data_IF_209259975186
#
_entry.id   IF_209259975186
#
_cell.length_a   1.000
_cell.length_b   1.000
_cell.length_c   1.000
_cell.angle_alpha   90.00
_cell.angle_beta   90.00
_cell.angle_gamma   90.00
#
_symmetry.space_group_name_H-M   'P 1'
#
loop_
_entity.id
_entity.type
_entity.pdbx_description
1 polymer ?
#
# COMPACT_ATOMS: atom_id res chain seq x y z
N UNK A 1 -13.28 8.22 3.64
CA UNK A 1 -13.99 6.99 2.29
C UNK A 1 -13.65 6.01 2.69
N UNK A 2 -14.08 4.80 3.64
CA UNK A 2 -13.71 3.82 4.09
C UNK A 2 -14.02 2.88 2.96
N UNK A 3 -14.99 2.57 2.27
CA UNK A 3 -15.28 2.06 1.03
C UNK A 3 -14.94 2.47 -0.19
N UNK A 4 -13.77 3.10 -0.52
CA UNK A 4 -13.41 3.33 -2.18
C UNK A 4 -13.00 2.46 -2.35
N UNK A 5 -13.62 1.66 -3.32
CA UNK A 5 -13.08 0.70 -4.15
C UNK A 5 -12.61 0.74 -5.47
N UNK A 6 -12.40 2.55 -5.78
CA UNK A 6 -11.88 2.90 -7.12
C UNK A 6 -10.58 3.64 -6.53
N UNK A 7 -9.85 3.21 -5.57
CA UNK A 7 -8.19 3.77 -4.69
C UNK A 7 -7.82 4.04 -6.17
N UNK A 8 -6.91 3.33 -6.48
CA UNK A 8 -6.58 2.88 -7.97
C UNK A 8 -7.01 4.08 -9.20
N UNK A 9 -7.53 4.10 -9.19
CA UNK A 9 -8.00 5.19 -10.60
C UNK A 9 -8.18 6.44 -10.14
N UNK A 10 -8.63 6.51 -8.69
CA UNK A 10 -8.61 8.29 -7.99
C UNK A 10 -6.87 8.81 -7.96
N UNK A 11 -6.37 7.73 -7.31
CA UNK A 11 -4.49 7.83 -6.81
C UNK A 11 -3.94 8.17 -8.79
N UNK A 12 -4.44 7.46 -9.51
CA UNK A 12 -4.02 7.74 -11.40
C UNK A 12 -4.23 8.93 -11.59
N UNK A 13 -5.18 9.64 -11.40
CA UNK A 13 -5.84 11.08 -11.61
C UNK A 13 -5.56 11.54 -11.07
N UNK A 14 -4.91 12.12 -9.36
CA UNK A 14 -4.16 12.75 -9.11
C UNK A 14 -2.55 12.73 -9.66
N UNK A 15 -2.25 11.77 -10.33
CA UNK A 15 -1.17 11.69 -10.33
C UNK A 15 -0.95 12.42 -11.88
N UNK A 16 -1.95 12.32 -13.07
CA UNK A 16 -2.10 12.99 -13.94
C UNK A 16 -2.16 14.53 -13.64
N UNK A 17 -2.83 14.72 -12.46
CA UNK A 17 -2.86 16.62 -12.60
C UNK A 17 -1.49 16.94 -11.45
N UNK A 18 -0.36 16.35 -11.56
CA UNK A 18 0.93 16.36 -10.59
C UNK A 18 0.65 16.56 -9.23
N UNK A 19 -0.24 15.82 -8.42
CA UNK A 19 -0.26 15.68 -6.94
C UNK A 19 0.40 14.50 -6.94
N UNK A 20 1.63 15.10 -5.75
CA UNK A 20 2.61 13.81 -5.40
C UNK A 20 2.29 12.88 -4.04
N UNK A 21 1.22 13.73 -3.84
CA UNK A 21 0.59 12.59 -1.70
C UNK A 21 -0.71 12.66 -1.80
N UNK A 22 -1.98 11.46 -1.56
CA UNK A 22 -2.99 11.40 -1.00
C UNK A 22 -2.78 11.19 0.65
N UNK A 23 -3.97 11.79 1.03
CA UNK A 23 -4.65 11.78 2.15
C UNK A 23 -5.97 10.99 2.43
N UNK A 24 -6.06 9.96 2.76
CA UNK A 24 -6.65 8.69 2.45
C UNK A 24 -7.32 7.93 3.90
N UNK A 25 -8.32 7.24 4.08
CA UNK A 25 -8.37 5.92 4.88
C UNK A 25 -8.83 4.68 3.86
N UNK A 26 -8.65 4.40 2.56
CA UNK A 26 -9.61 3.64 1.57
C UNK A 26 -8.70 1.90 2.16
N UNK A 27 -7.32 2.08 2.60
CA UNK A 27 -6.46 0.92 2.76
C UNK A 27 -6.64 0.24 4.05
N UNK A 28 -6.84 0.99 5.17
CA UNK A 28 -6.65 0.53 6.50
C UNK A 28 -7.97 0.63 7.01
N UNK A 29 -8.88 0.81 6.54
CA UNK A 29 -10.39 0.95 7.14
C UNK A 29 -10.35 1.93 8.22
N UNK A 30 -9.45 2.41 9.35
CA UNK A 30 -8.82 2.98 10.46
C UNK A 30 -8.34 4.18 9.77
N UNK A 31 -8.63 4.97 10.81
CA UNK A 31 -7.77 6.66 10.73
C UNK A 31 -7.24 7.57 9.27
N UNK A 32 -6.56 8.34 9.66
CA UNK A 32 -5.87 8.64 8.26
C UNK A 32 -4.27 8.67 7.55
N UNK A 33 -4.03 8.10 6.88
CA UNK A 33 -3.12 8.03 5.75
C UNK A 33 -2.48 8.96 5.07
N UNK A 34 -1.40 9.09 5.03
CA UNK A 34 -0.52 10.10 3.75
C UNK A 34 0.13 9.11 2.98
N UNK A 35 -0.54 8.63 2.03
CA UNK A 35 0.28 7.83 0.99
C UNK A 35 1.18 9.07 -0.15
N UNK A 36 2.04 8.37 -0.34
CA UNK A 36 2.97 8.81 -2.13
C UNK A 36 2.40 8.13 -3.21
N UNK A 37 2.53 8.84 -4.36
CA UNK A 37 1.43 8.31 -5.39
C UNK A 37 2.37 8.36 -6.28
N UNK A 38 4.13 8.28 -6.44
CA UNK A 38 4.89 8.11 -7.33
C UNK A 38 6.04 6.84 -6.99
N UNK A 39 5.86 6.71 -5.82
CA UNK A 39 7.18 5.62 -5.24
C UNK A 39 6.32 3.88 -5.12
N UNK A 40 6.54 2.93 -5.49
CA UNK A 40 6.50 1.69 -5.39
C UNK A 40 7.03 0.93 -5.91
N UNK A 41 7.52 -0.20 -4.96
CA UNK A 41 8.52 -1.61 -5.06
C UNK A 41 7.48 -2.47 -6.07
N UNK A 42 7.93 -3.81 -6.71
CA UNK A 42 7.15 -4.53 -6.86
C UNK A 42 7.23 -5.85 -5.45
N UNK A 43 5.66 -6.21 -5.40
CA UNK A 43 5.73 -6.90 -4.23
C UNK A 43 6.66 -8.01 -4.07
N UNK A 44 7.31 -8.75 -4.89
CA UNK A 44 8.08 -9.87 -4.46
C UNK A 44 9.07 -9.41 -4.29
N UNK A 45 9.69 -8.43 -4.10
CA UNK A 45 10.73 -7.40 -3.47
C UNK A 45 10.78 -6.89 -1.84
N UNK A 46 9.65 -7.68 -1.39
CA UNK A 46 9.14 -7.15 0.11
C UNK A 46 9.84 -8.68 0.85
N UNK A 47 10.62 -8.42 1.63
CA UNK A 47 11.06 -9.56 2.81
C UNK A 47 10.45 -9.52 3.59
N UNK A 48 9.72 -8.75 4.60
CA UNK A 48 9.44 -9.07 6.00
C UNK A 48 8.55 -7.22 6.36
N UNK A 49 7.69 -7.41 6.82
CA UNK A 49 6.79 -6.26 7.29
C UNK A 49 5.59 -5.97 6.78
N UNK A 50 5.20 -5.04 7.01
CA UNK A 50 3.71 -4.01 6.33
C UNK A 50 3.83 -3.70 4.98
N UNK A 51 2.59 -4.42 4.10
CA UNK A 51 2.87 -3.36 3.18
C UNK A 51 1.00 -2.89 2.57
N UNK A 52 1.65 -2.08 1.60
CA UNK A 52 -0.13 -1.49 1.19
C UNK A 52 -0.11 -1.50 0.22
N UNK A 53 -0.90 -1.68 -1.03
CA UNK A 53 -1.01 -1.33 -2.65
C UNK A 53 -1.68 -0.71 -2.96
N UNK A 54 -1.69 -0.19 -4.39
CA UNK A 54 -3.30 0.88 -4.66
C UNK A 54 -4.04 -0.24 -5.15
N UNK A 55 -4.61 -0.97 -5.32
CA UNK A 55 -5.64 -1.84 -5.27
C UNK A 55 -6.44 -1.89 -4.41
N UNK A 56 -5.76 -1.34 -3.02
CA UNK A 56 -6.83 -1.28 -1.49
C UNK A 56 -6.05 -2.43 -0.80
N UNK A 57 -5.35 -3.18 -1.21
CA UNK A 57 -4.78 -4.75 0.07
C UNK A 57 -3.61 -4.50 0.86
N UNK A 58 -3.76 -4.52 2.09
CA UNK A 58 -2.75 -4.19 2.95
C UNK A 58 -2.40 -5.85 3.56
N UNK A 59 -1.55 -5.60 3.97
CA UNK A 59 -0.76 -6.96 4.80
C UNK A 59 0.22 -7.12 5.40
N UNK A 60 0.66 -8.24 6.36
CA UNK A 60 2.24 -7.95 6.34
C UNK A 60 2.94 -9.51 6.30
N UNK A 61 3.49 -9.60 5.16
CA UNK A 61 4.61 -10.40 4.50
C UNK A 61 5.43 -11.52 6.10
N UNK A 62 5.22 -12.67 6.83
CA UNK A 62 5.75 -13.35 7.41
C UNK A 62 6.86 -12.90 7.29
N UNK A 63 8.17 -13.65 8.01
CA UNK A 63 9.73 -13.61 8.37
C UNK A 63 10.08 -13.78 9.82
N UNK A 64 11.74 -14.43 9.40
CA UNK A 64 12.14 -14.79 10.94
C UNK A 64 11.86 -13.78 11.88
N UNK A 65 11.45 -14.12 13.30
CA UNK A 65 11.44 -13.31 14.17
C UNK A 65 12.20 -12.15 14.75
N UNK A 66 14.07 -13.01 14.57
CA UNK A 66 14.96 -12.20 14.58
C UNK A 66 14.90 -10.63 13.72
N UNK A 67 14.46 -11.01 12.45
CA UNK A 67 14.03 -9.75 11.62
C UNK A 67 13.32 -9.37 11.49
N UNK A 68 12.42 -9.30 12.46
CA UNK A 68 11.41 -8.49 13.10
C UNK A 68 12.04 -7.21 13.98
N UNK A 69 12.55 -6.39 13.41
CA UNK A 69 12.95 -4.81 14.40
C UNK A 69 11.60 -3.76 13.98
N UNK A 70 11.83 -3.19 14.73
CA UNK A 70 10.88 -1.65 15.17
C UNK A 70 10.49 -0.94 14.14
N UNK A 71 11.95 -0.77 12.80
CA UNK A 71 11.85 -0.50 11.68
C UNK A 71 10.45 -1.33 10.73
N UNK A 72 10.63 -2.31 10.95
CA UNK A 72 9.94 -3.60 10.05
C UNK A 72 8.13 -3.19 10.97
N UNK A 73 8.08 -3.34 11.89
CA UNK A 73 6.88 -3.39 12.55
C UNK A 73 6.35 -1.34 12.29
N UNK A 74 6.93 -0.64 12.00
CA UNK A 74 6.30 0.76 12.05
C UNK A 74 6.18 1.10 10.43
N UNK A 75 7.43 0.22 9.68
CA UNK A 75 7.00 0.83 8.26
C UNK A 75 6.57 0.35 7.38
N UNK A 76 5.68 1.01 6.76
CA UNK A 76 3.90 0.11 5.47
C UNK A 76 5.41 0.51 3.82
N UNK A 77 5.41 -0.50 3.63
CA UNK A 77 6.01 -0.56 1.97
C UNK A 77 5.04 -0.29 1.19
N UNK A 78 5.13 0.92 0.32
CA UNK A 78 4.26 0.64 -0.68
C UNK A 78 4.40 0.17 -1.98
N UNK A 79 3.74 -1.31 -2.41
CA UNK A 79 3.92 -2.19 -3.06
C UNK A 79 2.64 -1.64 -4.54
N UNK A 80 3.36 -2.33 -5.77
CA UNK A 80 2.71 -2.50 -6.76
C UNK A 80 2.97 -4.43 -7.26
N UNK A 81 1.56 -5.06 -8.14
CA UNK A 81 1.26 -6.38 -8.19
C UNK A 81 1.31 -6.95 -6.44
N UNK A 82 0.96 -6.97 -5.95
CA UNK A 82 0.73 -7.66 -4.80
C UNK A 82 -0.37 -9.06 -5.06
N UNK A 83 -0.50 -10.04 -4.60
CA UNK A 83 -1.56 -10.98 -4.73
C UNK A 83 -2.71 -10.81 -5.16
N UNK A 84 -3.60 -10.14 -4.74
CA UNK A 84 -4.48 -9.86 -4.89
C UNK A 84 -4.94 -8.86 -6.26
N UNK A 85 -3.71 -7.92 -6.59
CA UNK A 85 -3.52 -7.68 -8.26
C UNK A 85 -3.84 -8.42 -9.46
N UNK A 86 -3.46 -9.66 -9.17
CA UNK A 86 -3.64 -10.66 -9.83
C UNK A 86 -4.71 -12.32 -9.71
N UNK A 87 -5.22 -11.94 -8.93
CA UNK A 87 -6.26 -12.37 -8.34
C UNK A 87 -7.52 -11.29 -8.83
N UNK A 88 -8.07 -10.96 -9.90
CA UNK A 88 -9.21 -10.29 -10.83
C UNK A 88 -10.40 -11.41 -10.88
N UNK A 89 -11.36 -11.24 -9.94
CA UNK A 89 -12.40 -11.29 -9.95
C UNK A 89 -13.31 -10.64 -10.39
#
# INVERSE_FOLDING_TARGET
MRHCTQLKTYASRLRTLGCRRLITNARWGMDVELMALDHRIDWQQVEIGWYACLCGQTGFVPGPPEKVTEKVTWQVTEVKNCPDCSDVH
#
